data_IF_977425960067
#
_entry.id   IF_977425960067
#
_cell.length_a   1.000
_cell.length_b   1.000
_cell.length_c   1.000
_cell.angle_alpha   90.00
_cell.angle_beta   90.00
_cell.angle_gamma   90.00
#
_symmetry.space_group_name_H-M   'P 1'
#
loop_
_entity.id
_entity.type
_entity.pdbx_description
1 polymer ?
#
# COMPACT_ATOMS: atom_id res chain seq x y z
N UNK A 1 -0.40 -27.72 5.41
CA UNK A 1 -0.25 -26.44 5.16
C UNK A 1 -1.92 -26.13 4.82
N UNK A 2 -2.02 -25.25 5.70
CA UNK A 2 -3.28 -25.02 5.75
C UNK A 2 -3.58 -23.11 4.84
N UNK A 3 -4.82 -23.05 4.99
CA UNK A 3 -5.26 -21.71 4.06
C UNK A 3 -4.36 -20.46 5.03
N UNK A 4 -4.39 -20.84 6.42
CA UNK A 4 -4.14 -20.05 7.69
C UNK A 4 -2.41 -20.09 7.45
N UNK A 5 -2.05 -21.09 7.22
CA UNK A 5 -0.18 -20.63 7.18
C UNK A 5 -0.02 -19.76 5.65
N UNK A 6 -0.76 -20.02 4.70
CA UNK A 6 -0.25 -19.17 3.47
C UNK A 6 -0.87 -17.41 3.99
N UNK A 7 -1.48 -17.20 4.62
CA UNK A 7 -2.17 -16.10 5.10
C UNK A 7 -1.28 -15.44 5.87
N UNK A 8 -0.90 -15.94 6.79
CA UNK A 8 0.14 -15.65 7.76
C UNK A 8 1.42 -14.75 6.77
N UNK A 9 1.93 -15.54 5.79
CA UNK A 9 3.19 -15.37 4.67
C UNK A 9 3.22 -14.31 3.66
N UNK A 10 1.61 -13.75 3.38
CA UNK A 10 1.14 -13.05 2.62
C UNK A 10 1.11 -11.59 3.51
N UNK A 11 1.55 -10.09 2.92
CA UNK A 11 0.30 -9.01 3.26
C UNK A 11 -0.12 -8.13 2.10
N UNK A 12 -1.20 -7.71 2.80
CA UNK A 12 -2.01 -7.24 1.85
C UNK A 12 -2.23 -5.33 2.61
N UNK A 13 -2.07 -4.66 1.26
CA UNK A 13 -2.82 -2.99 1.68
C UNK A 13 -3.61 -3.18 1.10
N UNK A 14 -5.22 -3.00 1.47
CA UNK A 14 -6.02 -2.74 0.54
C UNK A 14 -6.89 -1.15 0.30
N UNK A 15 -7.62 -0.88 -0.61
CA UNK A 15 -8.05 0.25 -1.01
C UNK A 15 -8.36 0.93 0.22
N UNK A 16 -9.05 0.56 0.77
CA UNK A 16 -10.48 0.64 2.01
C UNK A 16 -9.35 0.39 3.08
N UNK A 17 -8.62 1.30 3.84
CA UNK A 17 -7.75 0.51 5.14
C UNK A 17 -8.96 0.34 6.54
N UNK A 18 -9.14 -0.79 6.60
CA UNK A 18 -10.44 -0.73 7.43
C UNK A 18 -9.04 -0.75 9.32
N UNK A 19 -9.74 0.21 9.75
CA UNK A 19 -9.22 0.17 11.45
C UNK A 19 -10.26 -0.21 12.69
N UNK A 20 -9.89 -0.86 13.60
CA UNK A 20 -10.78 -1.30 14.51
C UNK A 20 -10.99 -0.80 15.92
N UNK A 21 -12.02 -0.41 16.55
CA UNK A 21 -12.15 0.26 17.98
C UNK A 21 -10.94 -0.07 18.71
N UNK A 22 -10.25 0.67 19.30
CA UNK A 22 -9.25 0.19 20.19
C UNK A 22 -8.39 1.37 20.27
N UNK A 23 -6.92 0.54 20.68
CA UNK A 23 -5.45 1.54 20.71
C UNK A 23 -4.81 1.64 19.29
N UNK A 24 -4.16 2.48 18.95
CA UNK A 24 -2.84 2.33 17.94
C UNK A 24 -2.23 0.64 18.27
N UNK A 25 -1.65 0.50 19.28
CA UNK A 25 -0.93 -0.55 19.28
C UNK A 25 -1.96 -1.96 19.12
N UNK A 26 -2.88 -1.57 19.72
CA UNK A 26 -4.01 -3.19 19.14
C UNK A 26 -4.39 -3.08 17.59
N UNK A 27 -4.34 -1.85 16.94
CA UNK A 27 -4.47 -1.78 15.45
C UNK A 27 -3.39 -2.29 14.87
N UNK A 28 -2.05 -2.08 15.33
CA UNK A 28 -0.65 -2.12 14.59
C UNK A 28 -0.54 -4.05 15.22
N UNK A 29 -0.56 -4.41 16.29
CA UNK A 29 -0.38 -5.75 16.53
C UNK A 29 -0.85 -6.24 17.77
N UNK A 30 -2.62 -7.00 16.72
CA UNK A 30 -3.54 -7.44 17.84
C UNK A 30 -3.59 -8.48 18.70
N UNK A 31 -2.72 -9.43 18.02
CA UNK A 31 -1.95 -10.65 18.39
C UNK A 31 -0.89 -10.29 19.95
N UNK A 32 -0.24 -8.80 20.36
CA UNK A 32 0.93 -8.50 21.34
C UNK A 32 2.07 -9.52 20.84
N UNK A 33 2.43 -9.49 19.43
CA UNK A 33 3.64 -10.04 19.78
C UNK A 33 5.27 -9.49 19.29
N UNK A 34 4.63 -8.09 19.06
CA UNK A 34 5.43 -6.92 18.98
C UNK A 34 5.96 -6.15 19.81
N UNK A 35 7.37 -5.86 20.31
CA UNK A 35 7.79 -4.48 21.38
C UNK A 35 7.65 -3.41 21.13
N UNK A 36 7.58 -2.48 22.25
CA UNK A 36 6.85 -1.11 21.72
C UNK A 36 8.50 -0.13 20.77
N UNK A 37 9.41 -0.86 20.97
CA UNK A 37 10.44 -0.21 20.02
C UNK A 37 10.31 -0.60 18.76
N UNK A 38 9.93 -1.85 18.16
CA UNK A 38 9.67 -2.47 17.22
C UNK A 38 8.25 -1.67 16.35
N UNK A 39 7.27 -1.52 17.31
CA UNK A 39 6.07 -0.96 17.12
C UNK A 39 6.52 0.49 16.55
N UNK A 40 7.30 0.95 17.69
CA UNK A 40 8.04 2.42 17.29
C UNK A 40 8.66 2.75 15.92
N UNK A 41 9.51 1.62 15.74
CA UNK A 41 10.54 1.60 14.52
C UNK A 41 9.31 1.71 13.31
N UNK A 42 8.34 0.24 13.21
CA UNK A 42 7.69 0.66 11.90
C UNK A 42 6.67 2.14 11.51
N UNK A 43 6.17 2.50 12.70
CA UNK A 43 5.53 3.75 12.50
C UNK A 43 6.46 5.37 12.44
N UNK A 44 7.85 5.05 13.09
CA UNK A 44 9.03 6.08 12.16
C UNK A 44 8.71 5.51 10.25
N UNK A 45 9.30 4.32 10.30
CA UNK A 45 9.55 4.34 9.05
C UNK A 45 8.03 4.48 7.98
N UNK A 46 6.95 4.52 8.68
CA UNK A 46 5.35 5.01 7.45
C UNK A 46 5.53 6.17 8.24
N UNK A 47 5.85 7.15 8.74
CA UNK A 47 6.18 8.62 9.11
C UNK A 47 4.77 9.12 10.11
N UNK A 48 4.53 7.92 10.90
CA UNK A 48 3.49 8.09 11.79
C UNK A 48 4.32 8.81 13.17
N UNK A 49 5.38 8.23 13.29
CA UNK A 49 5.92 8.31 14.47
C UNK A 49 5.73 9.87 15.06
N UNK A 50 6.03 10.83 14.43
CA UNK A 50 5.99 12.47 15.15
C UNK A 50 4.11 12.42 15.30
N UNK A 51 3.36 12.15 14.10
CA UNK A 51 1.87 12.43 14.56
C UNK A 51 1.61 11.48 15.79
N UNK A 52 1.79 10.39 16.28
CA UNK A 52 1.45 10.04 17.58
C UNK A 52 2.12 10.08 18.78
N UNK A 53 3.43 10.84 18.38
CA UNK A 53 3.91 11.58 19.40
C UNK A 53 3.07 12.62 20.17
N UNK A 54 2.66 13.17 19.28
CA UNK A 54 2.00 14.20 19.73
C UNK A 54 0.34 14.01 20.65
N UNK A 55 0.14 12.65 20.13
CA UNK A 55 -1.42 12.36 21.08
C UNK A 55 -1.12 12.08 22.46
N UNK A 56 -1.93 12.70 23.67
CA UNK A 56 -1.47 12.42 25.07
C UNK A 56 -1.32 11.05 25.08
N UNK A 57 -2.38 10.56 24.91
CA UNK A 57 -1.71 8.52 25.23
C UNK A 57 -0.83 7.69 24.46
N UNK A 58 -0.11 8.34 23.35
CA UNK A 58 0.60 7.66 22.60
C UNK A 58 0.64 6.54 21.80
N UNK A 59 0.90 5.16 21.86
CA UNK A 59 0.19 4.34 21.27
C UNK A 59 -0.78 3.67 22.20
N UNK A 60 -1.33 4.05 23.15
CA UNK A 60 -2.38 3.47 23.63
C UNK A 60 -4.12 4.68 23.52
N UNK A 61 -3.31 5.43 22.71
CA UNK A 61 -4.24 6.52 21.94
C UNK A 61 -5.33 6.00 21.51
N UNK A 62 -6.84 6.48 21.85
CA UNK A 62 -8.03 5.61 21.10
C UNK A 62 -7.73 5.86 19.42
N UNK A 63 -8.69 5.05 18.63
CA UNK A 63 -9.13 4.60 17.63
C UNK A 63 -10.32 4.52 17.40
N UNK A 64 -11.16 5.43 17.04
CA UNK A 64 -12.58 5.10 16.90
C UNK A 64 -13.24 3.61 16.03
N UNK A 65 -14.60 3.28 16.53
CA UNK A 65 -15.05 2.63 15.24
C UNK A 65 -14.51 3.06 13.61
N UNK A 66 -14.05 2.09 12.86
CA UNK A 66 -14.03 2.54 11.72
C UNK A 66 -12.59 3.10 11.47
N UNK A 67 -11.72 3.98 12.47
CA UNK A 67 -10.98 5.11 12.49
C UNK A 67 -11.09 6.27 12.17
N UNK A 68 -12.54 6.01 12.35
CA UNK A 68 -12.92 7.79 11.63
C UNK A 68 -12.13 9.43 12.44
N UNK A 69 -11.76 8.75 13.78
CA UNK A 69 -10.92 9.69 13.67
C UNK A 69 -9.51 10.27 13.24
N UNK A 70 -9.33 9.79 12.20
CA UNK A 70 -7.70 9.59 11.05
C UNK A 70 -8.26 9.98 9.99
N UNK A 71 -7.74 10.37 9.38
CA UNK A 71 -7.62 10.65 7.55
C UNK A 71 -7.42 9.64 7.11
N UNK A 72 -8.05 9.71 5.99
CA UNK A 72 -7.55 8.46 4.73
C UNK A 72 -6.06 8.41 4.89
N UNK A 73 -5.63 8.82 4.24
CA UNK A 73 -3.79 8.73 4.13
C UNK A 73 -3.12 8.38 5.59
N UNK A 74 -3.83 8.83 6.66
CA UNK A 74 -3.01 8.51 7.90
C UNK A 74 -3.43 6.82 8.01
N UNK A 75 -5.21 6.14 8.10
CA UNK A 75 -4.73 4.79 7.91
C UNK A 75 -4.53 4.05 7.15
N UNK A 76 -4.49 4.47 5.85
CA UNK A 76 -2.96 3.98 4.82
C UNK A 76 -1.72 3.50 5.23
N UNK A 77 -1.30 4.90 6.03
CA UNK A 77 0.00 4.62 6.31
C UNK A 77 0.01 3.62 7.82
N UNK A 78 -0.87 3.69 8.55
CA UNK A 78 -1.58 2.52 9.46
C UNK A 78 -1.33 1.13 9.20
N UNK A 79 -1.82 1.24 8.19
CA UNK A 79 -2.04 -0.40 7.29
C UNK A 79 -0.79 -0.82 7.31
N UNK A 80 0.01 0.31 6.05
CA UNK A 80 1.70 0.31 5.82
C UNK A 80 2.48 -0.25 7.42
N UNK A 81 2.22 0.23 8.22
CA UNK A 81 2.71 0.13 9.73
C UNK A 81 2.53 -1.31 10.14
N UNK A 82 1.07 -1.96 9.83
CA UNK A 82 0.50 -3.25 9.93
C UNK A 82 2.02 -4.45 9.58
N UNK A 83 1.96 -4.10 8.00
CA UNK A 83 2.38 -4.26 6.73
C UNK A 83 4.37 -5.13 7.64
N UNK A 84 4.89 -3.50 7.93
CA UNK A 84 6.02 -3.06 8.21
C UNK A 84 6.64 -4.13 8.80
N UNK A 85 5.55 -4.47 10.21
CA UNK A 85 5.83 -4.97 11.10
C UNK A 85 5.87 -6.71 10.96
N UNK A 86 4.84 -7.21 9.73
CA UNK A 86 4.84 -8.55 10.00
C UNK A 86 5.91 -8.67 9.15
N UNK A 87 6.60 -7.86 7.63
CA UNK A 87 7.83 -8.38 7.16
C UNK A 87 7.87 -9.37 6.16
N UNK A 88 6.80 -9.95 5.63
CA UNK A 88 6.74 -10.80 5.18
C UNK A 88 7.20 -10.57 3.64
N UNK A 89 7.35 -11.53 2.82
CA UNK A 89 7.84 -11.84 1.85
C UNK A 89 7.42 -11.47 0.25
N UNK A 90 5.97 -11.13 0.54
CA UNK A 90 5.26 -11.14 -0.68
C UNK A 90 4.46 -9.91 -0.33
N UNK A 91 4.00 -9.08 -1.15
CA UNK A 91 3.29 -7.76 -0.37
C UNK A 91 2.21 -7.61 -1.80
N UNK A 92 0.65 -7.76 -1.69
CA UNK A 92 -0.05 -7.58 -2.10
C UNK A 92 -0.33 -6.02 -2.28
N UNK A 93 -0.72 -4.49 -3.13
CA UNK A 93 -1.45 -3.69 -3.12
C UNK A 93 -2.10 -3.67 -3.82
N UNK A 94 -3.50 -3.21 -3.18
CA UNK A 94 -4.84 -3.16 -3.64
C UNK A 94 -5.38 -1.72 -3.76
N UNK A 95 -5.18 -1.19 -4.90
CA UNK A 95 -5.46 0.11 -5.13
C UNK A 95 -5.32 0.99 -4.16
N UNK A 96 -3.91 0.98 -3.07
CA UNK A 96 -3.46 1.70 -2.15
C UNK A 96 -3.47 3.24 -2.33
N UNK A 97 -3.75 3.29 -3.09
CA UNK A 97 -2.99 4.59 -3.67
C UNK A 97 -4.55 5.68 -4.09
N UNK A 98 -5.43 5.10 -4.25
CA UNK A 98 -6.64 5.70 -5.15
C UNK A 98 -7.56 6.74 -4.69
N UNK A 99 -7.43 6.64 -3.13
CA UNK A 99 -7.87 7.91 -2.80
C UNK A 99 -7.67 8.59 -1.31
N UNK A 100 -6.05 8.70 -1.70
CA UNK A 100 -5.19 9.47 -0.41
C UNK A 100 -4.41 10.82 -1.45
N UNK A 101 -4.39 11.80 -1.19
CA UNK A 101 -3.43 12.98 -1.42
C UNK A 101 -2.11 12.75 -2.16
N UNK A 102 -1.62 13.44 -3.23
CA UNK A 102 -0.51 12.82 -3.68
C UNK A 102 0.64 13.37 -2.86
N UNK A 103 0.68 13.46 -1.86
CA UNK A 103 1.63 13.62 -0.86
C UNK A 103 2.02 12.21 0.36
N UNK A 104 0.80 12.32 0.72
CA UNK A 104 1.27 10.66 1.20
C UNK A 104 1.20 9.48 0.01
N UNK A 105 0.97 9.47 -0.72
CA UNK A 105 0.94 8.21 -1.54
C UNK A 105 2.36 8.47 -2.21
N UNK A 106 2.90 9.31 -2.52
CA UNK A 106 4.65 9.66 -2.77
C UNK A 106 5.31 8.96 -1.41
N UNK A 107 4.89 9.02 -0.25
CA UNK A 107 5.46 9.06 1.00
C UNK A 107 5.41 7.20 0.92
N UNK A 108 4.16 6.89 0.65
CA UNK A 108 3.45 5.10 1.00
C UNK A 108 4.65 4.31 -0.28
N UNK A 109 4.46 5.39 -1.54
CA UNK A 109 5.38 4.21 -2.48
C UNK A 109 6.89 4.48 -2.37
N UNK A 110 7.04 5.58 -1.53
CA UNK A 110 8.99 5.75 -1.02
C UNK A 110 8.89 4.63 0.30
N UNK A 111 8.10 4.54 0.75
CA UNK A 111 8.72 3.23 2.20
C UNK A 111 8.38 2.07 0.98
N UNK A 112 7.79 1.78 0.77
CA UNK A 112 7.50 0.33 0.16
C UNK A 112 8.57 0.10 -0.52
N UNK A 113 9.57 0.85 -1.58
CA UNK A 113 10.41 0.79 -2.35
C UNK A 113 11.16 0.42 -1.30
N UNK A 114 11.56 1.21 -0.35
CA UNK A 114 12.70 0.99 0.71
C UNK A 114 12.62 -0.09 1.23
N UNK A 115 11.36 -0.58 2.13
CA UNK A 115 11.06 -1.61 3.14
C UNK A 115 10.90 -3.05 2.54
N UNK A 116 10.47 -2.80 1.03
CA UNK A 116 10.22 -3.94 0.41
C UNK A 116 11.16 -4.14 -1.06
N UNK A 117 12.06 -4.09 -1.01
CA UNK A 117 13.07 -3.87 -2.20
C UNK A 117 13.74 -5.21 -2.37
N UNK A 118 13.83 -6.27 -1.02
CA UNK A 118 13.98 -7.81 -1.38
C UNK A 118 12.51 -8.74 -1.51
N UNK A 119 11.01 -8.30 -1.78
CA UNK A 119 9.88 -8.76 -1.55
C UNK A 119 9.73 -9.15 -2.90
N UNK A 120 8.35 -9.45 -2.88
CA UNK A 120 7.75 -10.16 -4.39
C UNK A 120 6.41 -8.74 -3.72
N UNK A 121 6.31 -8.14 -4.85
CA UNK A 121 5.30 -6.84 -4.58
C UNK A 121 4.78 -7.04 -5.97
N UNK A 122 2.97 -6.98 -5.96
CA UNK A 122 1.91 -7.77 -6.91
C UNK A 122 0.80 -6.11 -6.60
N UNK A 123 0.83 -5.60 -7.42
CA UNK A 123 0.34 -4.45 -7.28
C UNK A 123 -1.09 -4.36 -8.44
N UNK A 124 -1.88 -3.96 -7.93
CA UNK A 124 -3.86 -3.91 -8.76
C UNK A 124 -3.59 -2.21 -8.37
N UNK A 125 -3.44 -1.48 -10.04
CA UNK A 125 -3.44 -0.33 -10.37
C UNK A 125 -4.38 0.13 -11.48
N UNK A 126 -5.04 1.35 -11.11
CA UNK A 126 -5.35 2.11 -12.35
C UNK A 126 -4.74 3.34 -12.41
N UNK A 127 -3.57 3.67 -12.13
CA UNK A 127 -2.31 4.41 -12.50
C UNK A 127 -1.27 4.16 -13.09
N UNK A 128 -1.63 4.91 -13.88
CA UNK A 128 0.15 4.46 -15.25
C UNK A 128 1.18 5.27 -14.48
N UNK A 129 1.81 5.69 -13.70
CA UNK A 129 2.78 5.82 -12.85
C UNK A 129 3.01 5.30 -12.54
N UNK A 130 2.60 3.83 -11.41
CA UNK A 130 2.53 2.81 -11.14
C UNK A 130 2.98 1.70 -11.71
N UNK A 131 2.23 1.25 -12.62
CA UNK A 131 2.25 0.22 -13.11
C UNK A 131 3.64 0.41 -14.69
N UNK A 132 4.15 1.81 -15.07
CA UNK A 132 5.37 1.78 -15.87
C UNK A 132 6.63 1.36 -14.78
N UNK A 133 6.67 2.23 -13.44
CA UNK A 133 7.77 1.59 -12.42
C UNK A 133 7.79 -0.09 -12.16
N UNK A 134 7.21 -0.55 -12.68
CA UNK A 134 6.54 -2.05 -12.44
C UNK A 134 7.88 -2.92 -13.17
N UNK A 135 8.35 -3.98 -12.36
CA UNK A 135 9.08 -5.21 -13.44
C UNK A 135 8.73 -6.21 -14.46
N UNK A 136 7.52 -5.92 -14.23
CA UNK A 136 6.53 -6.58 -15.37
C UNK A 136 5.04 -6.64 -15.58
N UNK A 137 3.90 -6.00 -16.47
CA UNK A 137 2.69 -6.17 -16.63
C UNK A 137 2.08 -6.47 -16.99
N UNK A 138 0.82 -7.36 -16.38
CA UNK A 138 -0.10 -8.14 -16.70
C UNK A 138 -1.41 -7.93 -16.73
N UNK A 139 -2.09 -7.55 -18.04
CA UNK A 139 -3.30 -6.70 -18.48
C UNK A 139 -4.24 -7.89 -18.68
N UNK A 140 -5.07 -7.68 -18.02
CA UNK A 140 -6.36 -8.52 -17.90
C UNK A 140 -7.44 -7.97 -18.48
N UNK A 141 -8.76 -9.01 -19.40
CA UNK A 141 -9.59 -8.07 -19.69
C UNK A 141 -10.71 -9.45 -19.75
N UNK A 142 -11.58 -9.45 -19.37
CA UNK A 142 -13.09 -10.37 -19.47
C UNK A 142 -12.34 -11.45 -18.37
N UNK A 143 -11.45 -11.57 -17.71
CA UNK A 143 -10.97 -12.88 -16.30
C UNK A 143 -10.02 -13.56 -17.45
N UNK A 144 -9.46 -12.90 -18.81
CA UNK A 144 -8.36 -14.01 -19.08
C UNK A 144 -6.79 -12.59 -19.36
N UNK A 145 -6.27 -13.36 -19.39
CA UNK A 145 -4.77 -12.75 -19.51
C UNK A 145 -4.37 -12.32 -20.82
N UNK A 146 -4.66 -10.84 -20.96
CA UNK A 146 -4.08 -10.61 -22.35
C UNK A 146 -2.79 -10.24 -22.96
N UNK A 147 -2.36 -9.41 -21.81
CA UNK A 147 -0.90 -9.09 -22.11
C UNK A 147 0.19 -9.26 -20.66
N UNK A 148 1.40 -9.84 -20.93
CA UNK A 148 2.30 -10.39 -19.88
C UNK A 148 3.87 -9.92 -20.26
N UNK A 149 4.05 -8.71 -19.75
CA UNK A 149 5.69 -8.48 -20.88
C UNK A 149 6.34 -7.47 -19.44
N UNK A 150 7.12 -7.15 -19.56
CA UNK A 150 7.99 -5.50 -19.30
C UNK A 150 7.37 -4.26 -19.92
N UNK A 151 7.08 -3.10 -19.00
CA UNK A 151 6.39 -2.18 -19.70
C UNK A 151 6.91 -1.73 -20.56
N UNK A 152 8.60 -1.64 -20.93
CA UNK A 152 9.18 -1.17 -22.09
C UNK A 152 8.67 -1.66 -23.55
N UNK A 153 8.27 -2.98 -23.55
CA UNK A 153 7.75 -3.98 -24.71
C UNK A 153 6.54 -3.70 -24.88
N UNK A 154 5.89 -3.99 -23.87
CA UNK A 154 3.93 -3.28 -23.90
C UNK A 154 4.04 -2.20 -24.61
N UNK A 155 4.90 -0.85 -24.54
CA UNK A 155 4.73 0.47 -24.68
C UNK A 155 5.31 0.55 -26.11
N UNK A 156 6.17 -0.16 -26.95
CA UNK A 156 6.56 -0.21 -28.21
C UNK A 156 5.57 -0.95 -29.43
N UNK A 157 5.11 -1.80 -28.62
CA UNK A 157 3.49 -2.86 -29.60
C UNK A 157 2.48 -1.88 -29.33
N UNK A 158 1.58 -1.72 -30.53
CA UNK A 158 0.43 -1.41 -30.13
C UNK A 158 -0.98 -2.12 -29.34
N UNK A 159 -0.64 -2.16 -28.29
CA UNK A 159 -1.14 -3.01 -27.15
C UNK A 159 -2.11 -2.42 -26.79
N UNK A 160 -2.71 -2.87 -25.35
CA UNK A 160 -3.93 -2.45 -25.24
C UNK A 160 -3.25 -1.63 -23.55
N UNK A 161 -2.28 -2.24 -23.13
CA UNK A 161 -1.26 -1.34 -22.11
C UNK A 161 -0.89 0.12 -22.97
N UNK A 162 -0.25 -0.04 -24.16
CA UNK A 162 0.25 1.39 -25.03
C UNK A 162 -0.88 2.49 -25.00
N UNK A 163 -2.13 2.08 -25.24
CA UNK A 163 -3.26 2.38 -25.29
C UNK A 163 -4.03 3.20 -24.19
N UNK A 164 -3.28 2.60 -23.25
CA UNK A 164 -4.10 2.97 -21.76
C UNK A 164 -3.28 4.19 -20.83
N UNK A 165 -2.01 3.86 -21.21
CA UNK A 165 -0.58 5.01 -20.85
C UNK A 165 -1.13 6.14 -21.65
N UNK A 166 -1.06 6.15 -22.97
CA UNK A 166 -1.50 6.84 -24.11
C UNK A 166 -2.53 8.44 -23.48
N UNK A 167 -3.56 7.35 -23.32
CA UNK A 167 -4.84 8.07 -22.81
C UNK A 167 -4.73 9.08 -21.41
N UNK A 168 -3.74 8.53 -20.57
CA UNK A 168 -3.70 9.20 -19.59
C UNK A 168 -3.20 9.95 -19.37
N UNK A 169 -2.05 9.96 -20.58
CA UNK A 169 -1.02 11.28 -20.34
C UNK A 169 -2.11 12.00 -21.26
N UNK A 170 -3.19 11.81 -22.58
CA UNK A 170 -3.58 12.73 -22.99
C UNK A 170 -4.28 13.92 -22.36
N UNK A 171 -5.02 12.77 -21.07
CA UNK A 171 -6.01 13.40 -19.91
C UNK A 171 -5.19 14.47 -19.33
N UNK A 172 -3.75 14.11 -18.93
CA UNK A 172 -2.93 14.95 -18.22
C UNK A 172 -2.63 16.58 -18.80
N UNK A 173 -2.28 16.25 -19.80
CA UNK A 173 -1.99 17.48 -21.01
C UNK A 173 -3.25 18.47 -20.64
N UNK A 174 -4.24 18.00 -20.50
CA UNK A 174 -5.73 19.02 -20.75
C UNK A 174 -5.83 19.69 -19.81
N UNK A 175 -5.72 19.81 -18.35
CA UNK A 175 -5.61 20.52 -17.31
C UNK A 175 -4.14 21.40 -17.14
N UNK A 176 -3.72 21.55 -18.25
CA UNK A 176 -2.23 22.67 -18.24
C UNK A 176 -2.58 23.53 -18.63
#
# INVERSE_FOLDING_TARGET
MGLKDLRMKLSIIPQEPTLFRGSIRTNLDPLGLYSDDEIWEALEKCQLKSTIRRLPNLLDSSVNDEGENWSMGQRQLLCLGRVILKRNKILILDEATASIDSTTDSILQRVIRLEFAGCTIITIAHRVPTVIDSDMVMVLSYGKLVEYDEPSNLMETNSLFSKLVSKYWSSCNKQG
#
